data_IF_930898707565
#
_entry.id   IF_930898707565
#
_cell.length_a   1.000
_cell.length_b   1.000
_cell.length_c   1.000
_cell.angle_alpha   90.00
_cell.angle_beta   90.00
_cell.angle_gamma   90.00
#
_symmetry.space_group_name_H-M   'P 1'
#
loop_
_entity.id
_entity.type
_entity.pdbx_description
1 polymer ?
#
# COMPACT_ATOMS: atom_id res chain seq x y z
N UNK A 1 17.76 7.51 -13.95
CA UNK A 1 17.75 6.58 -12.72
C UNK A 1 17.94 5.38 -11.95
N UNK A 2 17.66 4.61 -11.99
CA UNK A 2 17.86 2.75 -11.78
C UNK A 2 17.22 3.22 -10.09
N UNK A 3 15.80 2.56 -10.22
CA UNK A 3 14.92 2.06 -8.80
C UNK A 3 14.87 0.68 -8.85
N UNK A 4 14.48 0.33 -8.29
CA UNK A 4 13.92 -0.87 -7.70
C UNK A 4 12.56 -1.35 -6.96
N UNK A 5 11.85 -2.02 -7.74
CA UNK A 5 10.52 -2.20 -7.62
C UNK A 5 10.26 -3.84 -6.93
N UNK A 6 9.83 -3.99 -5.25
CA UNK A 6 9.65 -5.22 -4.61
C UNK A 6 8.47 -5.63 -4.19
N UNK A 7 7.42 -6.61 -5.06
CA UNK A 7 6.67 -7.11 -4.80
C UNK A 7 6.82 -8.17 -3.76
N UNK A 8 6.35 -7.73 -1.96
CA UNK A 8 6.14 -8.61 -0.91
C UNK A 8 5.04 -9.27 -0.74
N UNK A 9 4.74 -10.59 -1.39
CA UNK A 9 3.35 -11.10 -1.15
C UNK A 9 3.57 -12.21 0.01
N UNK A 10 2.75 -12.56 0.56
CA UNK A 10 3.16 -13.82 1.78
C UNK A 10 3.27 -14.30 1.40
N UNK A 11 3.72 -15.42 -0.11
CA UNK A 11 4.56 -16.71 -0.02
C UNK A 11 5.80 -16.44 -1.23
N UNK A 12 5.69 -15.00 -1.95
CA UNK A 12 6.43 -14.88 -3.16
C UNK A 12 7.25 -13.84 -2.81
N UNK A 13 8.36 -13.52 -2.86
CA UNK A 13 9.24 -12.01 -3.27
C UNK A 13 9.45 -12.33 -4.59
N UNK A 14 9.31 -10.75 -5.03
CA UNK A 14 10.29 -10.34 -6.32
C UNK A 14 10.54 -9.08 -6.40
N UNK A 15 11.77 -8.60 -7.01
CA UNK A 15 12.07 -7.64 -7.53
C UNK A 15 12.15 -6.81 -9.10
N UNK A 16 12.11 -6.35 -9.20
CA UNK A 16 12.22 -5.11 -10.28
C UNK A 16 12.76 -3.91 -10.55
N UNK A 17 13.91 -4.29 -11.14
CA UNK A 17 15.09 -2.96 -11.82
C UNK A 17 14.15 -2.37 -12.94
N UNK A 18 14.20 -1.06 -13.03
CA UNK A 18 13.27 -0.58 -13.59
C UNK A 18 14.13 1.19 -14.16
N UNK A 19 14.27 1.30 -15.03
CA UNK A 19 14.99 2.69 -15.57
C UNK A 19 14.19 3.84 -15.54
N UNK A 20 14.12 4.96 -14.84
CA UNK A 20 13.15 5.88 -14.95
C UNK A 20 14.49 7.44 -15.44
N UNK A 21 13.39 8.40 -16.09
CA UNK A 21 13.72 9.60 -15.95
C UNK A 21 13.76 10.65 -14.67
N UNK A 22 15.13 11.04 -14.33
CA UNK A 22 14.87 12.30 -13.15
C UNK A 22 13.79 13.18 -12.67
N UNK A 23 13.66 12.92 -11.49
CA UNK A 23 12.67 13.22 -11.04
C UNK A 23 11.18 12.58 -11.32
N UNK A 24 11.23 11.44 -11.85
CA UNK A 24 9.97 10.33 -11.83
C UNK A 24 9.39 9.99 -10.80
N UNK A 25 8.38 9.60 -10.17
CA UNK A 25 7.58 9.32 -8.99
C UNK A 25 7.30 7.96 -8.90
N UNK A 26 6.93 7.57 -7.70
CA UNK A 26 6.17 5.90 -7.12
C UNK A 26 5.43 5.16 -8.14
N UNK A 27 4.67 6.39 -8.56
CA UNK A 27 3.26 6.12 -9.42
C UNK A 27 3.94 5.61 -10.79
N UNK A 28 5.06 6.37 -11.41
CA UNK A 28 5.89 5.78 -12.77
C UNK A 28 6.83 4.55 -12.74
N UNK A 29 7.20 4.38 -11.45
CA UNK A 29 7.94 3.25 -11.07
C UNK A 29 7.40 2.25 -11.26
N UNK A 30 5.61 2.33 -10.57
CA UNK A 30 5.01 1.10 -10.18
C UNK A 30 4.26 0.54 -11.35
N UNK A 31 3.95 1.39 -12.51
CA UNK A 31 3.61 1.55 -13.62
C UNK A 31 4.30 0.68 -14.54
N UNK A 32 5.60 0.60 -14.44
CA UNK A 32 6.70 0.94 -15.99
C UNK A 32 6.99 -0.59 -15.23
N UNK A 33 6.99 -1.32 -13.85
CA UNK A 33 6.96 -2.99 -13.25
C UNK A 33 6.39 -3.53 -13.51
N UNK A 34 4.94 -3.21 -13.74
CA UNK A 34 3.81 -3.74 -13.94
C UNK A 34 4.05 -4.31 -15.22
N UNK A 35 4.54 -3.74 -16.56
CA UNK A 35 4.65 -4.19 -17.70
C UNK A 35 5.85 -4.79 -18.38
N UNK A 36 6.81 -5.41 -16.77
CA UNK A 36 7.13 -6.50 -17.17
C UNK A 36 6.42 -7.91 -17.05
N UNK A 37 7.29 -8.86 -17.41
CA UNK A 37 6.91 -10.53 -17.33
C UNK A 37 6.35 -10.43 -15.78
N UNK A 38 7.62 -10.00 -15.28
CA UNK A 38 7.12 -10.35 -13.84
C UNK A 38 6.19 -9.60 -12.85
N UNK A 39 6.40 -8.26 -13.19
CA UNK A 39 4.92 -7.43 -12.33
C UNK A 39 3.86 -7.80 -12.89
N UNK A 40 3.50 -8.36 -14.07
CA UNK A 40 2.00 -8.28 -15.12
C UNK A 40 1.32 -9.63 -14.15
N UNK A 41 2.58 -10.47 -13.38
CA UNK A 41 2.06 -11.51 -12.88
C UNK A 41 1.81 -11.80 -11.34
N UNK A 42 1.74 -10.20 -10.79
CA UNK A 42 1.09 -9.94 -9.70
C UNK A 42 -0.41 -9.51 -9.32
N UNK A 43 -0.76 -9.22 -8.67
CA UNK A 43 -2.13 -8.49 -7.90
C UNK A 43 -2.33 -6.95 -8.20
N UNK A 44 -3.42 -6.65 -8.98
CA UNK A 44 -3.70 -5.02 -9.04
C UNK A 44 -3.90 -4.35 -8.03
N UNK A 45 -4.41 -5.13 -7.17
CA UNK A 45 -4.55 -4.45 -5.81
C UNK A 45 -3.50 -4.09 -4.71
N UNK A 46 -3.78 -2.56 -4.67
CA UNK A 46 -2.58 -1.36 -4.13
C UNK A 46 -2.48 -1.50 -2.36
N UNK A 47 -1.70 -2.20 -1.78
CA UNK A 47 -1.45 -2.36 -0.81
C UNK A 47 -0.69 -0.85 -0.42
N UNK A 48 -0.55 -0.18 0.68
CA UNK A 48 0.46 0.96 0.78
C UNK A 48 1.81 0.47 0.06
N UNK A 49 2.32 2.07 0.19
CA UNK A 49 3.68 2.18 -0.62
C UNK A 49 4.57 2.69 -0.07
N UNK A 50 6.12 1.50 0.11
CA UNK A 50 7.23 2.36 0.48
C UNK A 50 8.54 2.80 -0.08
N UNK A 51 9.06 3.71 0.44
CA UNK A 51 10.31 3.64 0.37
C UNK A 51 11.52 3.77 1.50
N UNK A 52 12.48 2.58 1.28
CA UNK A 52 13.12 2.31 2.47
C UNK A 52 12.53 2.20 3.93
N UNK A 53 11.65 1.39 3.62
CA UNK A 53 10.32 1.08 4.61
C UNK A 53 9.66 2.04 5.05
N UNK A 54 9.76 3.72 4.80
CA UNK A 54 8.89 4.69 5.04
C UNK A 54 7.67 4.36 3.83
N UNK A 55 6.04 4.63 4.39
CA UNK A 55 5.34 4.46 3.31
C UNK A 55 5.06 6.42 3.08
N UNK A 56 4.69 5.99 1.64
CA UNK A 56 4.57 7.49 1.04
C UNK A 56 3.66 6.92 -0.26
N UNK A 57 3.04 8.75 -0.38
CA UNK A 57 2.45 8.54 -1.24
C UNK A 57 3.28 8.21 -3.06
N UNK A 58 2.12 8.14 -3.85
CA UNK A 58 2.21 7.82 -5.71
C UNK A 58 2.97 8.83 -5.97
N UNK A 59 2.72 9.73 -5.51
CA UNK A 59 3.72 11.67 -6.16
C UNK A 59 5.36 11.38 -5.66
N UNK A 60 5.23 10.76 -4.79
CA UNK A 60 6.82 11.28 -3.90
C UNK A 60 7.68 10.98 -5.49
N UNK A 61 8.57 11.45 -5.29
CA UNK A 61 10.02 11.74 -6.52
C UNK A 61 10.71 11.02 -5.84
N UNK A 62 11.15 10.10 -6.52
CA UNK A 62 12.19 8.97 -6.49
C UNK A 62 13.73 9.88 -6.67
N UNK A 63 14.61 8.64 -6.25
CA UNK A 63 16.21 9.47 -6.38
C UNK A 63 16.78 7.73 -7.01
N UNK A 64 17.80 8.41 -7.69
CA UNK A 64 18.54 6.98 -7.95
C UNK A 64 18.73 5.88 -6.74
N UNK A 65 19.17 4.53 -7.33
CA UNK A 65 19.18 3.52 -6.33
C UNK A 65 17.70 3.61 -5.11
N UNK A 66 16.67 4.14 -5.03
CA UNK A 66 16.20 4.04 -4.56
C UNK A 66 15.18 2.49 -4.55
N UNK A 67 14.71 2.23 -2.96
CA UNK A 67 13.66 0.91 -3.50
C UNK A 67 12.45 1.46 -3.09
N UNK A 68 11.44 1.06 -4.16
CA UNK A 68 9.92 1.15 -3.85
C UNK A 68 9.30 -0.86 -3.78
N UNK A 69 8.56 -0.32 -2.22
CA UNK A 69 7.62 -2.09 -1.51
C UNK A 69 6.54 -1.77 -1.69
N UNK A 70 6.23 -2.67 -2.14
CA UNK A 70 4.32 -2.53 -2.49
C UNK A 70 4.68 -3.54 -0.85
N UNK A 71 3.57 -2.89 -0.01
CA UNK A 71 3.39 -3.73 1.39
C UNK A 71 2.15 -4.53 1.20
N UNK A 72 2.06 -5.81 2.17
CA UNK A 72 0.78 -6.63 1.49
C UNK A 72 -0.08 -5.82 2.22
N UNK A 73 -1.36 -6.02 1.51
CA UNK A 73 -2.99 -5.41 1.92
C UNK A 73 -3.19 -6.59 2.86
N UNK A 74 -3.38 -5.80 4.03
CA UNK A 74 -4.08 -6.51 4.93
C UNK A 74 -5.08 -7.19 4.60
N UNK A 75 -5.40 -8.32 4.89
CA UNK A 75 -6.74 -9.15 4.67
C UNK A 75 -7.87 -8.69 4.58
N UNK A 76 -8.36 -7.29 4.97
CA UNK A 76 -8.76 -6.70 5.43
C UNK A 76 -8.63 -5.08 4.94
N UNK A 77 -9.08 -4.52 3.79
CA UNK A 77 -8.44 -2.78 3.51
C UNK A 77 -9.03 -2.37 4.36
N UNK A 78 -8.12 -1.33 5.16
CA UNK A 78 -7.99 -0.93 6.05
C UNK A 78 -9.02 0.46 5.77
N UNK A 79 -9.82 0.39 4.51
CA UNK A 79 -10.98 1.16 4.58
C UNK A 79 -11.79 0.64 4.99
N UNK A 80 -12.43 -0.49 5.18
CA UNK A 80 -13.06 -1.59 5.91
C UNK A 80 -12.99 -1.44 7.22
N UNK A 81 -11.57 -1.39 7.79
CA UNK A 81 -11.14 -1.28 9.07
C UNK A 81 -11.45 -0.14 9.93
N UNK A 82 -11.46 0.93 9.24
CA UNK A 82 -11.71 2.39 9.39
C UNK A 82 -13.24 2.46 9.78
N UNK A 83 -14.09 2.11 8.61
CA UNK A 83 -15.43 2.28 8.98
C UNK A 83 -15.98 1.38 9.85
N UNK A 84 -15.71 0.04 9.90
CA UNK A 84 -15.99 -0.56 11.16
C UNK A 84 -15.70 -0.09 13.01
N UNK A 85 -14.36 0.68 12.41
CA UNK A 85 -13.77 0.83 13.89
C UNK A 85 -14.47 2.32 14.45
N UNK A 86 -15.38 2.94 13.58
CA UNK A 86 -15.98 4.28 14.05
C UNK A 86 -17.73 4.11 14.27
N UNK A 87 -18.09 2.62 14.12
CA UNK A 87 -19.49 2.21 14.26
C UNK A 87 -19.30 1.54 15.53
N UNK A 88 -18.56 1.17 16.86
CA UNK A 88 -18.64 0.29 17.92
C UNK A 88 -18.51 1.78 18.99
N UNK A 89 -18.38 3.11 18.91
CA UNK A 89 -18.20 3.37 20.14
C UNK A 89 -19.31 4.18 20.00
N UNK A 90 -20.71 4.28 20.28
CA UNK A 90 -22.03 4.47 20.73
C UNK A 90 -22.56 3.68 21.53
N UNK A 91 -22.22 3.70 23.08
CA UNK A 91 -22.41 3.15 24.15
C UNK A 91 -23.91 2.78 24.41
N UNK A 92 -24.13 1.24 24.36
CA UNK A 92 -25.32 1.27 25.21
C UNK A 92 -24.66 1.06 26.76
N UNK A 93 -25.21 1.29 27.57
CA UNK A 93 -25.27 1.26 28.94
C UNK A 93 -25.89 2.27 29.99
N UNK A 94 -27.28 1.86 30.54
CA UNK A 94 -28.09 2.30 31.66
C UNK A 94 -29.08 3.22 31.21
N UNK A 95 -30.07 3.35 31.63
CA UNK A 95 -30.70 3.01 32.79
C UNK A 95 -32.63 3.03 33.01
N UNK A 96 -32.73 1.74 33.74
CA UNK A 96 -34.34 1.47 34.28
C UNK A 96 -34.69 2.63 34.86
N UNK A 97 -35.90 2.80 35.70
CA UNK A 97 -36.37 3.73 36.28
C UNK A 97 -37.88 4.28 35.51
N UNK A 98 -38.85 4.47 35.53
CA UNK A 98 -40.05 3.66 36.64
C UNK A 98 -41.34 4.62 36.96
N UNK A 99 -42.38 4.29 36.96
CA UNK A 99 -43.71 4.85 37.26
C UNK A 99 -44.26 6.39 37.43
N UNK A 100 -44.95 6.39 36.89
CA UNK A 100 -46.20 6.40 37.20
C UNK A 100 -47.46 7.27 36.57
#
# INVERSE_FOLDING_TARGET
>A
MRVEVVYALPRKVASIAVELVEGATVGDALELARQSPVGSAFPSERGPVSVWGEVVDLDRRLRDDDRVELLRPLEQSPLEWRRKRLSRTGGQDSSDSGAS
#
